data_IF_788952252832
#
_entry.id   IF_788952252832
#
_cell.length_a   1.000
_cell.length_b   1.000
_cell.length_c   1.000
_cell.angle_alpha   90.00
_cell.angle_beta   90.00
_cell.angle_gamma   90.00
#
_symmetry.space_group_name_H-M   'P 1'
#
loop_
_entity.id
_entity.type
_entity.pdbx_description
1 polymer ?
#
# COMPACT_ATOMS: atom_id res chain seq x y z
N UNK A 1 7.97 -50.98 -29.80
CA UNK A 1 7.31 -49.61 -29.36
C UNK A 1 6.54 -50.26 -27.99
N UNK A 2 6.68 -50.07 -27.07
CA UNK A 2 7.45 -49.16 -26.07
C UNK A 2 7.17 -49.49 -24.99
N UNK A 3 8.05 -50.33 -23.75
CA UNK A 3 7.66 -50.32 -22.35
C UNK A 3 7.24 -48.90 -21.72
N UNK A 4 6.16 -49.10 -21.35
CA UNK A 4 5.23 -47.69 -20.47
C UNK A 4 6.31 -48.11 -18.83
N UNK A 5 7.06 -47.10 -18.55
CA UNK A 5 7.61 -47.32 -17.68
C UNK A 5 7.11 -47.99 -16.41
N UNK A 6 7.62 -48.64 -15.55
CA UNK A 6 7.03 -49.29 -13.73
C UNK A 6 7.01 -47.72 -13.04
N UNK A 7 5.59 -47.71 -12.42
CA UNK A 7 6.04 -46.98 -11.45
C UNK A 7 7.27 -47.06 -10.35
N UNK A 8 8.66 -46.72 -10.51
CA UNK A 8 9.50 -47.11 -9.96
C UNK A 8 9.56 -46.95 -8.55
N UNK A 9 9.44 -48.13 -7.88
CA UNK A 9 8.97 -48.11 -6.32
C UNK A 9 9.52 -47.09 -5.68
N UNK A 10 9.16 -46.67 -4.45
CA UNK A 10 9.76 -45.88 -3.56
C UNK A 10 11.05 -46.79 -3.12
N UNK A 11 12.28 -45.58 -3.17
CA UNK A 11 13.25 -45.87 -2.32
C UNK A 11 12.88 -46.48 -1.09
N UNK A 12 12.40 -46.10 -0.09
CA UNK A 12 12.02 -46.98 1.42
C UNK A 12 11.08 -47.96 1.17
N UNK A 13 10.08 -47.58 0.54
CA UNK A 13 8.72 -48.91 0.52
C UNK A 13 8.88 -49.60 -1.18
N UNK A 14 9.46 -50.50 -1.16
CA UNK A 14 9.53 -51.59 -2.56
C UNK A 14 8.10 -51.94 -2.69
N UNK A 15 7.41 -51.78 -2.03
CA UNK A 15 5.93 -52.60 -2.08
C UNK A 15 4.73 -51.33 -2.95
N UNK A 16 5.61 -50.37 -3.11
CA UNK A 16 4.72 -48.89 -3.24
C UNK A 16 4.96 -48.05 -4.23
N UNK A 17 4.36 -47.72 -5.37
CA UNK A 17 4.95 -46.88 -6.28
C UNK A 17 5.28 -45.70 -6.30
N UNK A 18 6.43 -44.65 -6.52
CA UNK A 18 6.70 -43.43 -5.94
C UNK A 18 5.73 -42.51 -7.28
N UNK A 19 5.55 -41.69 -6.24
CA UNK A 19 4.78 -40.74 -7.15
C UNK A 19 5.56 -39.46 -7.84
N UNK A 20 6.67 -39.22 -7.03
CA UNK A 20 7.78 -37.80 -6.88
C UNK A 20 8.98 -38.11 -6.62
N UNK A 21 10.05 -37.29 -6.92
CA UNK A 21 11.35 -37.65 -6.68
C UNK A 21 12.06 -36.57 -5.97
N UNK A 22 12.87 -36.81 -5.10
CA UNK A 22 13.44 -35.72 -4.24
C UNK A 22 14.48 -34.37 -4.80
N UNK A 23 14.02 -33.85 -4.74
CA UNK A 23 14.99 -32.27 -5.18
C UNK A 23 16.33 -32.29 -4.63
N UNK A 24 16.78 -32.98 -4.10
CA UNK A 24 18.12 -33.12 -3.76
C UNK A 24 18.87 -34.50 -3.71
N UNK A 25 17.89 -35.41 -4.00
CA UNK A 25 19.00 -36.55 -3.71
C UNK A 25 18.73 -37.68 -4.72
N UNK A 26 17.42 -36.89 -6.00
CA UNK A 26 16.97 -37.59 -6.67
C UNK A 26 16.24 -38.79 -6.56
N UNK A 27 16.34 -39.07 -5.53
CA UNK A 27 15.38 -41.14 -4.90
C UNK A 27 14.34 -40.52 -5.20
N UNK A 28 13.29 -41.42 -5.34
CA UNK A 28 11.65 -41.63 -5.63
C UNK A 28 11.44 -42.05 -4.50
N UNK A 29 10.38 -41.45 -4.28
CA UNK A 29 9.35 -41.12 -3.13
C UNK A 29 7.92 -41.54 -2.96
N UNK A 30 7.26 -42.24 -2.43
CA UNK A 30 5.91 -42.11 -2.28
C UNK A 30 5.16 -41.31 -1.41
N UNK A 31 3.91 -41.28 -1.52
CA UNK A 31 3.54 -39.97 -0.71
C UNK A 31 3.30 -39.98 0.71
N UNK A 32 3.89 -41.29 1.63
CA UNK A 32 4.22 -41.37 2.75
C UNK A 32 5.71 -40.70 3.26
N UNK A 33 6.61 -41.13 1.89
CA UNK A 33 7.83 -40.65 2.71
C UNK A 33 7.84 -38.82 2.03
N UNK A 34 6.33 -38.53 1.43
CA UNK A 34 6.96 -36.91 0.52
C UNK A 34 6.86 -36.00 2.13
N UNK A 35 7.90 -35.26 2.13
CA UNK A 35 7.86 -33.41 2.86
C UNK A 35 8.16 -32.36 2.24
N UNK A 36 7.52 -31.52 2.49
CA UNK A 36 7.25 -30.32 1.52
C UNK A 36 8.24 -29.79 2.18
N UNK A 37 9.13 -29.26 0.76
CA UNK A 37 9.79 -28.15 1.01
C UNK A 37 9.38 -26.80 0.30
N UNK A 38 10.26 -26.00 0.67
CA UNK A 38 10.27 -24.31 -0.24
C UNK A 38 9.85 -24.64 -1.70
N UNK A 39 11.01 -25.85 -2.76
CA UNK A 39 10.46 -26.47 -3.44
C UNK A 39 11.01 -27.47 -3.83
N UNK A 40 9.61 -28.49 -4.33
CA UNK A 40 9.35 -29.33 -4.27
C UNK A 40 9.28 -30.14 -3.56
N UNK A 41 9.65 -31.37 -3.15
CA UNK A 41 9.22 -32.49 -2.09
C UNK A 41 11.16 -33.24 -1.51
N UNK A 42 10.99 -33.07 -0.45
CA UNK A 42 12.37 -33.82 0.10
C UNK A 42 11.96 -35.24 0.36
N UNK A 43 13.00 -36.32 0.33
CA UNK A 43 12.41 -37.66 0.91
C UNK A 43 12.75 -37.77 2.76
N UNK A 44 12.94 -38.39 3.34
CA UNK A 44 12.92 -38.59 4.80
C UNK A 44 14.56 -38.63 5.29
N UNK A 45 15.59 -39.07 4.37
CA UNK A 45 16.73 -38.19 4.63
C UNK A 45 17.35 -37.18 4.49
N UNK A 46 17.03 -36.49 3.32
CA UNK A 46 17.21 -35.17 3.35
C UNK A 46 16.20 -34.13 3.64
N UNK A 47 15.08 -33.92 4.93
CA UNK A 47 14.06 -33.04 4.81
C UNK A 47 14.41 -32.92 6.76
N UNK A 48 15.57 -33.51 7.25
CA UNK A 48 15.89 -32.98 8.22
C UNK A 48 15.19 -33.41 9.49
N UNK A 49 15.63 -32.97 10.34
CA UNK A 49 14.58 -33.51 11.87
C UNK A 49 13.17 -32.63 11.44
N UNK A 50 12.76 -33.26 11.76
CA UNK A 50 10.70 -32.37 11.76
C UNK A 50 10.90 -32.07 12.49
N UNK A 51 10.85 -30.99 12.94
CA UNK A 51 10.14 -30.31 14.18
C UNK A 51 9.17 -30.28 14.22
N UNK A 52 8.24 -31.34 14.77
CA UNK A 52 6.90 -31.94 15.78
C UNK A 52 6.76 -30.60 16.78
N UNK A 53 6.24 -29.34 15.98
CA UNK A 53 5.90 -28.30 17.02
C UNK A 53 6.01 -27.22 16.20
N UNK A 54 6.29 -26.85 14.86
CA UNK A 54 6.25 -25.49 13.78
C UNK A 54 4.95 -25.44 13.23
N UNK A 55 4.03 -25.04 14.67
CA UNK A 55 2.58 -24.79 14.27
C UNK A 55 2.66 -23.81 12.98
N UNK A 56 2.02 -24.22 12.13
CA UNK A 56 2.38 -23.30 10.58
C UNK A 56 1.70 -22.36 10.76
N UNK A 57 2.57 -21.11 10.71
CA UNK A 57 1.99 -19.93 10.83
C UNK A 57 1.97 -19.76 9.20
N UNK A 58 0.33 -20.17 9.10
CA UNK A 58 -0.07 -19.32 8.50
C UNK A 58 0.20 -18.14 8.85
N UNK A 59 1.04 -17.57 7.49
CA UNK A 59 1.17 -16.40 7.05
C UNK A 59 -0.49 -15.80 6.37
N UNK A 60 -0.90 -15.40 7.83
CA UNK A 60 -2.23 -14.33 8.00
C UNK A 60 -1.70 -13.21 7.11
N UNK A 61 -2.23 -13.19 5.62
CA UNK A 61 -2.18 -11.85 5.32
C UNK A 61 -1.92 -10.72 6.54
N UNK A 62 -0.92 -10.22 6.81
CA UNK A 62 -1.07 -9.23 7.59
C UNK A 62 -1.79 -8.08 6.90
N UNK A 63 -3.02 -8.10 7.20
CA UNK A 63 -4.07 -7.14 6.44
C UNK A 63 -3.72 -5.76 7.54
N UNK A 64 -2.66 -4.93 6.92
CA UNK A 64 -1.91 -3.99 8.14
C UNK A 64 -3.00 -3.29 8.77
N UNK A 65 -2.81 -4.12 10.16
CA UNK A 65 -3.43 -3.20 11.20
C UNK A 65 -3.17 -2.11 11.04
N UNK A 66 -4.34 -1.19 11.24
CA UNK A 66 -4.38 0.01 11.20
C UNK A 66 -3.69 1.31 12.23
N UNK A 67 -2.64 0.37 13.06
CA UNK A 67 -2.24 0.76 14.60
C UNK A 67 -0.49 0.27 14.84
N UNK A 68 0.24 0.22 13.50
CA UNK A 68 1.80 0.15 13.21
C UNK A 68 1.75 2.01 13.74
N UNK A 69 1.47 2.63 14.02
CA UNK A 69 1.63 4.10 14.72
C UNK A 69 1.41 4.40 15.64
N UNK A 70 0.96 3.42 16.75
CA UNK A 70 -0.10 3.21 18.07
C UNK A 70 1.28 3.57 19.40
N UNK A 71 2.78 3.50 18.87
CA UNK A 71 3.57 3.74 19.50
C UNK A 71 4.40 5.06 19.54
N UNK A 72 4.13 5.95 18.09
CA UNK A 72 4.76 6.92 18.58
C UNK A 72 3.81 7.87 18.60
N UNK A 73 4.29 9.38 19.41
CA UNK A 73 3.74 10.01 19.46
C UNK A 73 3.12 11.03 18.79
N UNK A 74 1.47 11.29 18.55
CA UNK A 74 1.21 11.75 17.25
C UNK A 74 1.32 13.08 17.03
N UNK A 75 2.09 13.96 17.51
CA UNK A 75 2.70 15.04 17.60
C UNK A 75 2.22 16.15 16.42
N UNK A 76 3.08 14.98 15.21
CA UNK A 76 2.94 15.64 13.80
C UNK A 76 1.17 15.57 13.49
N UNK A 77 0.96 14.31 13.47
CA UNK A 77 -0.67 14.22 13.09
C UNK A 77 -1.31 15.48 13.87
N UNK A 78 -1.42 15.70 15.42
CA UNK A 78 -1.75 16.44 15.77
C UNK A 78 -1.63 18.18 15.02
N UNK A 79 -0.57 18.17 14.82
CA UNK A 79 -0.29 19.63 14.25
C UNK A 79 -0.62 19.93 12.96
N UNK A 80 -0.43 18.74 12.01
CA UNK A 80 -1.34 18.84 10.78
C UNK A 80 -2.64 18.93 10.83
N UNK A 81 -3.53 18.29 11.69
CA UNK A 81 -5.16 18.82 12.25
C UNK A 81 -4.88 20.34 12.63
N UNK A 82 -4.78 20.63 13.10
CA UNK A 82 -4.42 22.30 14.17
C UNK A 82 -4.24 22.86 13.21
N UNK A 83 -3.65 22.81 11.96
CA UNK A 83 -3.18 23.72 10.85
C UNK A 83 -4.31 24.01 9.97
N UNK A 84 -4.54 22.26 9.54
CA UNK A 84 -5.69 22.27 8.32
C UNK A 84 -6.69 23.00 9.28
N UNK A 85 -7.23 22.73 10.29
CA UNK A 85 -8.38 23.49 10.92
C UNK A 85 -8.47 24.85 11.17
N UNK A 86 -7.01 25.11 11.34
CA UNK A 86 -6.90 26.83 11.38
C UNK A 86 -7.23 27.65 9.70
N UNK A 87 -6.07 26.71 8.94
CA UNK A 87 -6.30 27.27 7.14
C UNK A 87 -8.27 26.82 7.13
N UNK A 88 -8.84 26.34 7.06
CA UNK A 88 -10.13 26.42 7.13
C UNK A 88 -11.04 27.46 7.50
N UNK A 89 -10.25 27.61 9.07
CA UNK A 89 -11.19 28.89 9.84
C UNK A 89 -10.88 29.87 8.70
N UNK A 90 -9.44 30.56 8.59
CA UNK A 90 -9.05 31.48 7.83
C UNK A 90 -9.70 31.40 6.52
N UNK A 91 -10.09 30.48 5.95
CA UNK A 91 -10.98 30.11 4.51
C UNK A 91 -12.33 30.74 4.95
N UNK A 92 -13.22 30.35 6.05
CA UNK A 92 -14.35 30.90 6.16
C UNK A 92 -14.16 32.45 6.34
N UNK A 93 -13.22 32.99 6.95
CA UNK A 93 -13.23 34.32 7.33
C UNK A 93 -13.14 35.15 6.02
N UNK A 94 -12.40 34.45 4.70
CA UNK A 94 -12.53 34.99 3.66
C UNK A 94 -13.46 34.70 2.78
N UNK A 95 -14.67 33.80 3.17
CA UNK A 95 -16.00 33.98 2.11
C UNK A 95 -16.16 32.25 1.67
N UNK A 96 -15.24 31.39 2.44
CA UNK A 96 -15.40 30.03 2.03
C UNK A 96 -16.64 29.60 2.81
N UNK A 97 -17.29 28.14 2.00
CA UNK A 97 -18.61 27.94 2.68
C UNK A 97 -18.20 26.46 3.15
N UNK A 98 -19.19 26.11 4.32
CA UNK A 98 -19.36 24.88 4.71
C UNK A 98 -20.35 23.80 3.87
N UNK A 99 -20.88 24.07 2.80
CA UNK A 99 -21.23 23.40 1.66
C UNK A 99 -20.02 23.37 0.66
N UNK A 100 -19.24 23.79 0.86
CA UNK A 100 -18.22 23.76 -0.71
C UNK A 100 -17.67 24.69 -1.57
N UNK A 101 -17.51 26.01 -1.03
CA UNK A 101 -16.99 26.80 -1.40
C UNK A 101 -15.68 27.46 -1.32
N UNK A 102 -14.02 27.62 -1.70
CA UNK A 102 -13.17 28.19 -1.21
C UNK A 102 -13.06 29.82 -1.44
N UNK A 103 -13.94 29.77 -2.12
CA UNK A 103 -13.73 31.60 -2.29
C UNK A 103 -13.20 32.17 -2.87
N UNK A 104 -12.40 33.68 -1.67
CA UNK A 104 -11.55 33.90 -2.53
C UNK A 104 -10.13 33.24 -2.55
N UNK A 105 -10.00 32.65 -1.44
CA UNK A 105 -8.61 31.91 -1.18
C UNK A 105 -7.90 30.52 -1.71
N UNK A 106 -9.36 29.87 -2.75
CA UNK A 106 -9.10 29.14 -3.69
C UNK A 106 -8.58 29.96 -4.97
N UNK A 107 -8.28 30.92 -5.21
CA UNK A 107 -7.45 31.76 -6.13
C UNK A 107 -5.93 32.51 -5.51
N UNK A 108 -5.72 32.33 -3.91
CA UNK A 108 -4.82 32.88 -3.54
C UNK A 108 -4.08 31.95 -3.54
N UNK A 109 -4.20 30.89 -2.57
CA UNK A 109 -3.36 29.66 -2.15
C UNK A 109 -3.94 28.31 -2.62
N UNK A 110 -4.81 28.63 -3.78
CA UNK A 110 -4.81 27.09 -4.29
C UNK A 110 -3.67 26.68 -5.49
N UNK A 111 -3.78 25.46 -6.24
CA UNK A 111 -2.57 24.80 -6.86
C UNK A 111 -3.48 25.48 -8.02
N UNK A 112 -2.84 26.28 -8.54
CA UNK A 112 -2.73 26.63 -9.93
C UNK A 112 -0.70 26.46 -10.88
N UNK A 113 -0.96 25.94 -12.10
CA UNK A 113 -0.01 25.89 -12.04
C UNK A 113 0.86 27.38 -13.31
N UNK A 114 -0.70 27.41 -14.27
CA UNK A 114 -0.89 29.53 -14.75
C UNK A 114 -2.05 29.38 -14.65
N UNK A 115 -2.64 30.89 -14.79
CA UNK A 115 -3.73 31.33 -14.98
C UNK A 115 -3.36 32.73 -14.70
N UNK A 116 -4.57 33.18 -15.52
CA UNK A 116 -4.69 34.49 -15.05
C UNK A 116 -6.17 35.67 -14.60
N UNK A 117 -5.62 36.81 -14.06
CA UNK A 117 -6.46 37.38 -13.26
C UNK A 117 -7.35 38.23 -14.33
N UNK A 118 -7.65 38.71 -15.18
CA UNK A 118 -8.48 38.82 -16.48
C UNK A 118 -7.60 38.78 -17.74
N UNK A 119 -8.35 38.05 -18.95
CA UNK A 119 -8.09 38.44 -20.14
C UNK A 119 -8.98 39.91 -21.17
N UNK A 120 -8.03 39.81 -21.81
CA UNK A 120 -8.05 41.33 -23.05
C UNK A 120 -8.35 40.69 -24.62
N UNK A 121 -8.89 40.10 -24.76
CA UNK A 121 -9.50 38.61 -26.05
C UNK A 121 -8.35 37.90 -25.71
N UNK A 122 -7.45 37.53 -26.30
CA UNK A 122 -6.55 36.22 -25.87
C UNK A 122 -5.02 37.12 -25.11
N UNK A 123 -4.81 38.08 -24.66
CA UNK A 123 -3.94 38.68 -23.84
C UNK A 123 -4.34 38.21 -22.08
N UNK A 124 -3.18 37.69 -21.66
CA UNK A 124 -3.50 37.70 -20.13
C UNK A 124 -3.18 38.66 -19.64
N UNK A 125 -3.59 38.70 -18.97
CA UNK A 125 -3.64 40.45 -17.85
C UNK A 125 -3.46 39.60 -16.08
N UNK A 126 -2.17 40.26 -15.40
CA UNK A 126 -1.61 39.70 -14.56
C UNK A 126 -1.69 38.28 -13.98
N UNK A 127 -0.64 37.53 -15.18
CA UNK A 127 -0.52 36.36 -14.68
C UNK A 127 -0.25 35.93 -13.52
N UNK A 128 -0.79 34.69 -12.93
CA UNK A 128 -0.76 33.84 -11.81
C UNK A 128 0.11 32.49 -11.76
N UNK A 129 0.29 31.78 -10.78
CA UNK A 129 0.42 30.46 -10.58
C UNK A 129 1.77 30.06 -10.19
N UNK A 130 1.91 28.83 -10.45
CA UNK A 130 3.50 28.12 -9.96
C UNK A 130 4.37 29.03 -11.33
N UNK A 131 3.87 28.54 -12.30
CA UNK A 131 5.09 29.11 -13.80
C UNK A 131 5.66 30.50 -13.33
N UNK A 132 4.79 31.95 -12.37
CA UNK A 132 5.05 32.85 -12.59
C UNK A 132 5.28 33.19 -11.56
N UNK A 133 6.31 32.11 -10.51
CA UNK A 133 6.89 32.03 -9.43
C UNK A 133 6.12 31.97 -8.09
N UNK A 134 4.85 31.92 -8.24
CA UNK A 134 4.08 31.21 -6.85
C UNK A 134 4.18 30.02 -6.64
N UNK A 135 5.21 29.56 -6.10
CA UNK A 135 5.58 28.12 -5.82
C UNK A 135 5.48 27.98 -4.70
N UNK A 136 5.06 28.92 -3.12
CA UNK A 136 4.11 28.33 -2.55
C UNK A 136 2.65 27.62 -2.35
N UNK A 137 2.02 27.98 -3.49
CA UNK A 137 0.79 27.24 -3.90
C UNK A 137 0.93 25.87 -3.86
N UNK A 138 2.16 24.96 -3.86
CA UNK A 138 2.08 23.62 -3.90
C UNK A 138 2.35 23.30 -2.32
N UNK A 139 2.31 23.68 -1.57
CA UNK A 139 2.65 24.06 -0.57
C UNK A 139 1.21 24.77 0.60
N UNK A 140 0.79 25.44 0.29
CA UNK A 140 -0.67 26.26 0.60
C UNK A 140 -1.92 25.15 0.17
N UNK A 141 -1.91 24.74 -0.93
CA UNK A 141 -2.77 24.28 -1.19
C UNK A 141 -3.06 22.90 -0.67
N UNK A 142 -2.11 22.06 0.00
CA UNK A 142 -2.40 20.92 0.95
C UNK A 142 -3.74 21.05 1.88
N UNK A 143 -3.51 22.46 2.42
CA UNK A 143 -4.23 22.82 3.38
C UNK A 143 -5.75 23.18 3.19
N UNK A 144 -5.73 23.44 1.85
CA UNK A 144 -7.18 24.02 1.18
C UNK A 144 -8.42 22.62 1.44
N UNK A 145 -9.74 22.98 2.43
CA UNK A 145 -10.98 22.35 2.35
C UNK A 145 -11.72 22.99 1.86
N UNK A 146 -12.64 22.68 0.67
CA UNK A 146 -13.57 23.10 0.05
C UNK A 146 -15.02 22.22 0.90
N UNK A 147 -15.33 22.96 1.85
CA UNK A 147 -16.39 22.52 2.82
C UNK A 147 -16.63 21.48 3.92
N UNK A 148 -17.39 21.54 4.74
CA UNK A 148 -16.66 20.53 6.20
C UNK A 148 -16.69 19.02 6.31
N UNK A 149 -17.74 18.49 5.10
CA UNK A 149 -17.38 17.16 4.71
C UNK A 149 -16.05 16.55 4.12
N UNK A 150 -15.66 17.38 3.34
CA UNK A 150 -14.09 17.32 3.20
C UNK A 150 -13.52 17.09 4.22
N UNK A 151 -12.79 18.35 4.79
CA UNK A 151 -12.10 18.56 6.02
C UNK A 151 -12.38 17.28 7.04
N UNK A 152 -13.83 16.89 7.28
CA UNK A 152 -13.89 15.79 8.00
C UNK A 152 -13.33 14.57 7.79
N UNK A 153 -13.62 14.36 6.23
CA UNK A 153 -13.21 12.97 6.14
C UNK A 153 -11.56 13.15 5.93
N UNK A 154 -10.83 13.85 5.79
CA UNK A 154 -9.57 14.04 5.44
C UNK A 154 -8.98 13.65 6.90
N UNK A 155 -9.25 14.33 7.68
CA UNK A 155 -9.11 14.31 9.48
C UNK A 155 -9.25 13.36 9.91
N UNK A 156 -10.40 11.97 9.73
CA UNK A 156 -10.84 11.07 10.39
C UNK A 156 -10.32 9.71 9.77
N UNK A 157 -10.14 9.60 7.76
CA UNK A 157 -9.13 8.56 7.07
C UNK A 157 -7.50 8.58 7.46
#
# INVERSE_FOLDING_TARGET
VSTSPEADACHWHPDRPAGVTCQRCDRRICGLCMHQASVGFHCPSCAGPVAVGRRRQVHRRHTPAPSSFAHRDPIAIRVLIALNAAAFLYALSRGASLAGSLGGVGVDFGLVGFGCKAFIGQMCIGPLGVDEGEWWRLATSAFLHAGLLHIGFNMFL
#
